data_IF_445045635546
#
_entry.id   IF_445045635546
#
_cell.length_a   1.000
_cell.length_b   1.000
_cell.length_c   1.000
_cell.angle_alpha   90.00
_cell.angle_beta   90.00
_cell.angle_gamma   90.00
#
_symmetry.space_group_name_H-M   'P 1'
#
loop_
_entity.id
_entity.type
_entity.pdbx_description
1 polymer ?
#
# COMPACT_ATOMS: atom_id res chain seq x y z
N UNK A 1 6.89 35.89 -42.74
CA UNK A 1 6.26 35.63 -41.38
C UNK A 1 6.17 34.00 -41.38
N UNK A 2 7.34 33.64 -41.30
CA UNK A 2 7.32 31.97 -40.69
C UNK A 2 5.77 31.32 -39.68
N UNK A 3 5.20 30.91 -40.39
CA UNK A 3 4.00 30.44 -39.14
C UNK A 3 4.59 28.95 -38.19
N UNK A 4 4.77 29.21 -37.25
CA UNK A 4 5.05 28.19 -36.04
C UNK A 4 4.06 27.04 -36.43
N UNK A 5 4.13 25.90 -37.13
CA UNK A 5 3.45 24.75 -37.03
C UNK A 5 3.62 24.12 -35.31
N UNK A 6 2.53 24.13 -34.63
CA UNK A 6 2.34 23.20 -33.04
C UNK A 6 2.88 22.34 -33.85
N UNK A 7 3.74 21.64 -32.64
CA UNK A 7 4.49 20.44 -32.71
C UNK A 7 2.72 19.45 -32.37
N UNK A 8 2.27 18.36 -32.93
CA UNK A 8 0.90 17.37 -32.21
C UNK A 8 2.26 17.10 -31.29
N UNK A 9 1.74 17.09 -29.81
CA UNK A 9 2.82 15.93 -29.14
C UNK A 9 1.60 14.64 -29.38
N UNK A 10 2.52 13.79 -30.23
CA UNK A 10 1.82 12.13 -29.98
C UNK A 10 2.01 11.75 -28.86
N UNK A 11 0.00 11.87 -28.23
CA UNK A 11 -0.14 11.28 -26.88
C UNK A 11 0.58 10.14 -26.55
N UNK A 12 0.96 10.40 -25.20
CA UNK A 12 1.79 8.62 -25.12
C UNK A 12 0.71 7.83 -24.75
N UNK A 13 0.59 6.56 -24.39
CA UNK A 13 0.03 5.23 -23.89
C UNK A 13 -1.17 5.90 -22.79
N UNK A 14 -2.31 5.98 -23.72
CA UNK A 14 -3.59 5.81 -22.48
C UNK A 14 -3.74 4.85 -21.87
N UNK A 15 -4.01 4.78 -20.52
CA UNK A 15 -4.62 3.46 -19.75
C UNK A 15 -6.46 4.37 -19.07
N UNK A 16 -7.16 3.67 -19.07
CA UNK A 16 -8.09 3.49 -18.87
C UNK A 16 -8.22 3.32 -17.06
N UNK A 17 -9.15 3.70 -16.30
CA UNK A 17 -8.57 3.55 -14.84
C UNK A 17 -10.03 2.25 -14.47
N UNK A 18 -9.45 1.21 -14.09
CA UNK A 18 -10.58 0.36 -13.44
C UNK A 18 -10.91 0.28 -12.17
N UNK A 19 -10.27 0.54 -11.06
CA UNK A 19 -10.37 -0.12 -9.64
C UNK A 19 -10.51 1.71 -8.58
N UNK A 20 -9.94 2.78 -9.42
CA UNK A 20 -9.25 3.68 -9.53
C UNK A 20 -10.04 5.01 -9.77
N UNK A 21 -10.33 6.11 -9.66
CA UNK A 21 -11.58 7.69 -9.76
C UNK A 21 -10.44 8.43 -9.38
N UNK A 22 -10.32 9.48 -10.36
CA UNK A 22 -9.13 10.73 -10.52
C UNK A 22 -10.00 11.77 -9.16
N UNK A 23 -10.92 11.67 -9.08
CA UNK A 23 -11.73 13.13 -7.93
C UNK A 23 -11.43 12.29 -6.69
N UNK A 24 -11.33 10.65 -6.16
CA UNK A 24 -11.08 10.59 -5.28
C UNK A 24 -9.96 9.97 -4.71
N UNK A 25 -9.24 10.15 -3.66
CA UNK A 25 -7.54 9.79 -2.98
C UNK A 25 -8.17 8.11 -3.05
N UNK A 26 -6.95 7.37 -3.44
CA UNK A 26 -6.98 5.81 -3.08
C UNK A 26 -7.24 5.39 -2.18
N UNK A 27 -6.68 6.29 -0.59
CA UNK A 27 -6.47 5.40 0.49
C UNK A 27 -7.64 6.25 0.88
N UNK A 28 -8.24 6.95 0.57
CA UNK A 28 -9.72 7.41 1.57
C UNK A 28 -10.77 6.10 1.01
N UNK A 29 -10.89 6.02 -0.07
CA UNK A 29 -11.55 3.93 -0.13
C UNK A 29 -11.86 3.11 0.65
N UNK A 30 -10.79 3.47 1.42
CA UNK A 30 -10.45 1.98 2.18
C UNK A 30 -10.86 2.34 4.11
N UNK A 31 -11.51 1.72 4.44
CA UNK A 31 -11.69 1.80 6.37
C UNK A 31 -10.01 1.44 6.85
N UNK A 32 -9.22 1.77 7.78
CA UNK A 32 -8.34 1.32 7.78
C UNK A 32 -8.38 1.18 9.70
N UNK A 33 -7.31 0.62 10.25
CA UNK A 33 -6.99 0.09 11.68
C UNK A 33 -6.15 -0.24 12.18
N UNK A 34 -5.78 0.41 13.36
CA UNK A 34 -4.22 -0.45 13.66
C UNK A 34 -4.29 -1.78 14.81
N UNK A 35 -3.52 -2.24 14.17
CA UNK A 35 -3.09 -3.73 14.58
C UNK A 35 -1.81 -3.87 15.14
N UNK A 36 -1.60 -4.65 16.06
CA UNK A 36 -0.37 -5.62 16.80
C UNK A 36 -0.01 -6.49 15.89
N UNK A 37 0.93 -6.82 15.82
CA UNK A 37 1.64 -7.91 15.27
C UNK A 37 2.84 -8.94 15.73
N UNK A 38 2.28 -9.58 16.43
CA UNK A 38 3.32 -10.42 17.60
C UNK A 38 3.90 -12.01 16.97
N UNK A 39 4.92 -12.09 16.97
CA UNK A 39 5.51 -13.35 16.27
C UNK A 39 6.20 -13.99 18.21
N UNK A 40 5.51 -14.92 18.28
CA UNK A 40 6.20 -15.93 19.46
C UNK A 40 6.81 -16.93 18.99
N UNK A 41 8.05 -17.31 20.00
CA UNK A 41 8.58 -18.67 19.84
C UNK A 41 7.60 -19.78 20.16
N UNK A 42 7.96 -21.49 20.41
CA UNK A 42 7.10 -22.31 20.86
C UNK A 42 7.33 -22.18 22.74
N UNK A 43 8.54 -21.79 22.90
CA UNK A 43 8.67 -21.11 24.00
C UNK A 43 8.02 -20.31 24.75
N UNK A 44 7.28 -19.49 24.28
CA UNK A 44 6.30 -17.88 24.31
C UNK A 44 7.03 -16.53 24.36
N UNK A 45 8.18 -17.03 24.02
CA UNK A 45 9.09 -15.44 23.98
C UNK A 45 8.57 -14.68 22.67
N UNK A 46 8.50 -13.89 22.90
CA UNK A 46 8.16 -12.62 21.60
C UNK A 46 9.50 -12.13 20.90
N UNK A 47 9.38 -12.66 19.48
CA UNK A 47 10.72 -12.56 18.90
C UNK A 47 10.35 -11.36 17.92
N UNK A 48 9.49 -11.03 17.93
CA UNK A 48 9.41 -9.80 17.37
C UNK A 48 7.98 -9.14 17.47
N UNK A 49 7.73 -8.11 17.86
CA UNK A 49 6.42 -7.39 18.06
C UNK A 49 6.59 -6.02 17.53
N UNK A 50 5.33 -5.28 16.83
CA UNK A 50 5.15 -4.08 16.02
C UNK A 50 3.77 -3.24 16.11
N UNK A 51 3.48 -2.86 17.19
CA UNK A 51 2.45 -2.19 17.58
C UNK A 51 2.34 -0.82 16.17
N UNK A 52 0.94 -0.49 16.16
CA UNK A 52 -0.21 0.89 15.76
C UNK A 52 0.53 0.31 13.93
N UNK A 53 0.29 -1.14 13.54
CA UNK A 53 0.72 -1.17 12.03
C UNK A 53 -0.79 -1.02 10.99
N UNK A 54 -0.75 -0.04 10.73
CA UNK A 54 -2.19 0.93 9.89
C UNK A 54 -2.27 -0.14 8.81
N UNK A 55 -3.44 -1.08 8.67
CA UNK A 55 -4.06 -1.85 7.38
C UNK A 55 -5.51 -1.61 6.79
N UNK A 56 -5.95 -1.99 5.95
CA UNK A 56 -7.55 -2.44 5.85
C UNK A 56 -7.83 -2.78 6.52
N UNK A 57 -9.37 -2.42 7.38
CA UNK A 57 -9.66 -3.28 8.37
C UNK A 57 -10.45 -5.18 7.88
N UNK A 58 -10.74 -5.16 6.55
CA UNK A 58 -10.93 -6.40 6.22
C UNK A 58 -9.99 -7.36 5.91
N UNK A 59 -8.30 -7.30 6.47
CA UNK A 59 -7.64 -7.69 6.03
C UNK A 59 -7.32 -8.98 7.92
N UNK A 60 -7.13 -9.87 7.26
CA UNK A 60 -7.10 -10.68 8.18
C UNK A 60 -5.93 -10.30 9.65
N UNK A 61 -5.63 -11.10 10.46
CA UNK A 61 -4.39 -10.61 11.29
C UNK A 61 -3.37 -11.07 10.65
N UNK A 62 -3.08 -12.63 10.13
CA UNK A 62 -2.49 -13.40 9.17
C UNK A 62 -1.80 -12.18 8.01
N UNK A 63 -2.40 -11.85 7.44
CA UNK A 63 -2.16 -10.54 6.15
C UNK A 63 -1.89 -9.71 6.96
N UNK A 64 -1.74 -8.99 7.74
CA UNK A 64 -1.02 -8.18 8.80
C UNK A 64 0.54 -8.62 9.39
N UNK A 65 -0.11 -9.50 9.57
CA UNK A 65 1.64 -10.27 10.25
C UNK A 65 2.72 -10.75 8.91
N UNK A 66 2.03 -11.03 7.92
CA UNK A 66 2.70 -11.35 6.73
C UNK A 66 3.53 -9.78 6.46
N UNK A 67 2.52 -9.05 6.14
CA UNK A 67 3.31 -7.52 5.95
C UNK A 67 4.25 -6.96 6.89
N UNK A 68 3.93 -7.13 7.96
CA UNK A 68 4.90 -7.07 9.02
C UNK A 68 6.30 -8.13 9.26
N UNK A 69 5.99 -9.21 8.62
CA UNK A 69 7.50 -9.85 8.54
C UNK A 69 7.93 -9.51 7.51
N UNK A 70 7.58 -9.50 6.12
CA UNK A 70 8.16 -9.01 4.80
C UNK A 70 8.62 -7.20 4.70
N UNK A 71 8.21 -6.18 5.33
CA UNK A 71 8.33 -4.97 5.15
C UNK A 71 8.79 -4.40 6.72
N UNK A 72 8.81 -4.88 7.42
CA UNK A 72 8.87 -4.33 8.80
C UNK A 72 9.77 -5.03 9.46
N UNK A 73 10.26 -6.79 9.09
CA UNK A 73 11.08 -7.06 9.38
C UNK A 73 12.66 -6.36 9.23
N UNK A 74 13.61 -5.59 10.39
CA UNK A 74 14.58 -4.88 9.67
C UNK A 74 15.42 -5.96 9.08
N UNK A 75 16.18 -5.68 8.12
CA UNK A 75 16.61 -6.90 7.33
C UNK A 75 18.11 -6.84 8.01
N UNK A 76 18.60 -7.66 8.61
CA UNK A 76 19.97 -7.83 8.74
C UNK A 76 21.08 -7.92 7.25
#
# INVERSE_FOLDING_TARGET
MPSKKSAATKGGLQFSRRFTRDDVNVFDQFEYDYRTSVIRNPSGEVVFEMTNVEVPKQWSQIATDILAQKYFRKAG
#
